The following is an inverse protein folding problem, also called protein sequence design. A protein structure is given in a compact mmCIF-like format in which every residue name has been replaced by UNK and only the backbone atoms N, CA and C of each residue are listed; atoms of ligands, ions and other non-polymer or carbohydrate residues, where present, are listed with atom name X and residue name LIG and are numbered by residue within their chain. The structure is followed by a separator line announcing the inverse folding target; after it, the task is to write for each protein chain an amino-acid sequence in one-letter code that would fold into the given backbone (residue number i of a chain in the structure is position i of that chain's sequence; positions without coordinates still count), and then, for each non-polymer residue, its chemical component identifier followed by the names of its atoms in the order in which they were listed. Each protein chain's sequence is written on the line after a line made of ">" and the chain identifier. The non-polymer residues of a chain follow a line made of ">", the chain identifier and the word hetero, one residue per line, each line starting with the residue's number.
data_IF_371536480103
#
_entry.id   IF_371536480103
#
_cell.length_a   1.000
_cell.length_b   1.000
_cell.length_c   1.000
_cell.angle_alpha   90.00
_cell.angle_beta   90.00
_cell.angle_gamma   90.00
#
_symmetry.space_group_name_H-M   'P 1'
#
loop_
_entity.id
_entity.type
_entity.pdbx_description
1 polymer ?
#
# COMPACT_ATOMS: atom_id res chain seq x y z
N UNK A 1 -15.27 6.11 -3.36
CA UNK A 1 -13.68 5.73 -3.28
C UNK A 1 -13.03 6.06 -2.41
N UNK A 2 -12.19 5.05 -2.01
CA UNK A 2 -11.06 5.78 -1.29
C UNK A 2 -9.71 5.09 -2.21
N UNK A 3 -8.57 5.86 -2.33
CA UNK A 3 -7.30 5.91 -2.59
C UNK A 3 -6.01 5.24 -1.90
N UNK A 4 -5.27 4.28 -1.18
CA UNK A 4 -4.22 4.09 -0.36
C UNK A 4 -2.95 3.84 -1.35
N UNK A 5 -1.92 4.17 -0.57
CA UNK A 5 -0.76 3.73 -1.10
C UNK A 5 -0.17 2.93 0.38
N UNK A 6 -0.04 1.59 0.05
CA UNK A 6 0.23 0.34 0.95
C UNK A 6 1.74 -0.32 0.60
N UNK A 7 2.64 -0.29 1.30
CA UNK A 7 3.66 -0.85 2.00
C UNK A 7 3.65 -2.34 2.20
N UNK A 8 4.31 -3.18 1.54
CA UNK A 8 4.21 -4.72 1.80
C UNK A 8 5.44 -5.33 2.04
N UNK A 9 6.02 -5.96 2.99
CA UNK A 9 6.98 -6.78 3.49
C UNK A 9 6.84 -7.89 2.72
N UNK A 10 7.80 -8.18 1.94
CA UNK A 10 8.10 -9.10 0.87
C UNK A 10 8.67 -10.47 2.35
N UNK A 11 8.29 -11.50 3.02
CA UNK A 11 8.62 -12.42 3.41
C UNK A 11 8.70 -14.05 2.79
N UNK A 12 8.91 -14.54 3.27
CA UNK A 12 8.69 -16.23 2.88
C UNK A 12 7.91 -16.50 3.46
N UNK A 13 6.53 -16.86 3.20
CA UNK A 13 5.28 -17.09 3.43
C UNK A 13 5.58 -18.40 4.68
N UNK A 14 6.58 -19.12 4.78
CA UNK A 14 6.55 -20.11 6.41
C UNK A 14 7.43 -19.29 7.67
N UNK A 15 7.99 -18.04 7.03
CA UNK A 15 8.44 -17.35 8.03
C UNK A 15 7.64 -15.96 9.03
N UNK A 16 6.53 -16.02 8.74
CA UNK A 16 5.06 -15.24 9.70
C UNK A 16 4.19 -14.28 8.30
N UNK A 17 3.86 -13.69 9.32
CA UNK A 17 2.73 -12.76 8.88
C UNK A 17 4.04 -11.41 8.45
N UNK A 18 3.71 -10.91 6.78
CA UNK A 18 4.24 -9.51 6.42
C UNK A 18 3.79 -8.30 7.16
N UNK A 19 4.59 -7.76 7.73
CA UNK A 19 4.48 -6.47 8.26
C UNK A 19 4.02 -5.71 6.65
N UNK A 20 3.09 -4.45 7.24
CA UNK A 20 2.68 -3.49 6.57
C UNK A 20 2.30 -2.29 6.70
N UNK A 21 2.65 -1.44 6.02
CA UNK A 21 2.07 0.20 6.31
C UNK A 21 0.57 0.73 5.01
N UNK A 22 -0.01 1.17 5.54
CA UNK A 22 -1.38 1.71 4.67
C UNK A 22 -1.19 3.04 4.96
N UNK A 23 -1.35 3.94 3.57
CA UNK A 23 -2.15 5.35 4.20
C UNK A 23 -2.64 5.56 3.17
N UNK A 24 -3.90 6.27 3.68
CA UNK A 24 -4.67 6.92 2.81
C UNK A 24 -4.42 8.17 2.37
N UNK A 25 -4.54 8.25 0.77
CA UNK A 25 -4.70 9.60 0.20
C UNK A 25 -5.76 10.71 0.31
N UNK A 26 -5.47 12.20 0.91
CA UNK A 26 -6.12 13.00 0.65
C UNK A 26 -5.69 14.53 0.25
N UNK A 27 -6.21 15.18 0.30
CA UNK A 27 -5.94 16.62 0.20
C UNK A 27 -4.78 17.02 0.66
N UNK A 28 -3.89 16.16 1.81
CA UNK A 28 -3.08 17.01 2.62
C UNK A 28 -1.59 16.15 2.44
N UNK A 29 -2.19 14.46 1.67
CA UNK A 29 -1.27 13.23 1.24
C UNK A 29 -1.05 13.17 0.26
N UNK A 30 -0.34 13.14 -1.14
CA UNK A 30 0.09 12.78 -2.05
C UNK A 30 0.61 11.85 -2.29
N UNK A 31 0.20 11.09 -3.51
CA UNK A 31 0.68 9.67 -3.59
C UNK A 31 2.47 9.45 -3.79
N UNK A 32 2.99 10.64 -3.81
CA UNK A 32 4.72 10.66 -3.56
C UNK A 32 4.63 11.40 -2.68
N UNK A 33 3.98 11.89 -1.88
CA UNK A 33 4.53 11.77 -0.24
C UNK A 33 4.41 10.65 -0.14
N UNK A 34 3.32 10.17 0.36
CA UNK A 34 2.76 8.41 0.85
C UNK A 34 4.33 7.24 0.27
N UNK A 35 4.45 7.69 -1.15
CA UNK A 35 5.57 6.83 -1.30
C UNK A 35 7.13 7.12 -0.64
N UNK A 36 7.38 8.19 -0.55
CA UNK A 36 8.55 8.41 0.13
C UNK A 36 8.49 8.03 1.43
N UNK A 37 7.71 8.59 2.35
CA UNK A 37 7.36 8.40 3.61
C UNK A 37 7.24 6.65 3.72
N UNK A 38 6.43 6.07 3.04
CA UNK A 38 6.81 4.15 3.39
C UNK A 38 8.19 4.05 2.95
N UNK A 39 9.21 4.71 2.29
CA UNK A 39 10.49 4.04 1.80
C UNK A 39 11.50 4.78 3.12
N UNK A 40 10.86 5.84 3.52
CA UNK A 40 11.82 6.18 5.46
C UNK A 40 11.07 5.83 6.11
N UNK A 41 10.08 4.69 6.49
CA UNK A 41 9.80 4.34 7.40
C UNK A 41 10.09 2.63 7.60
N UNK A 42 9.93 1.74 6.19
CA UNK A 42 10.49 0.66 6.23
C UNK A 42 11.57 0.10 5.70
N UNK A 43 12.06 -0.99 5.81
CA UNK A 43 13.51 -1.65 5.81
C UNK A 43 13.01 -3.22 4.23
N UNK A 44 13.68 -2.87 3.20
CA UNK A 44 13.70 -3.74 2.38
C UNK A 44 14.08 -5.39 2.89
N UNK A 45 12.97 -5.89 2.02
CA UNK A 45 12.49 -5.88 1.05
C UNK A 45 11.06 -6.13 0.86
N UNK A 46 10.11 -5.01 0.49
CA UNK A 46 9.27 -4.74 0.24
C UNK A 46 8.45 -3.92 -0.73
N UNK A 47 6.96 -4.59 -1.04
CA UNK A 47 6.55 -3.91 -2.02
C UNK A 47 5.73 -2.55 -2.31
N UNK A 48 5.52 -1.59 -2.83
CA UNK A 48 4.89 -0.19 -2.68
C UNK A 48 3.60 -0.70 -3.62
N UNK A 49 2.11 -0.74 -3.28
CA UNK A 49 1.24 -0.42 -4.54
C UNK A 49 -0.01 0.43 -4.07
N UNK A 50 -0.36 0.83 -5.06
CA UNK A 50 -1.92 1.79 -4.63
C UNK A 50 -2.89 0.81 -4.48
N UNK A 51 -3.95 0.97 -3.73
CA UNK A 51 -5.42 0.61 -3.37
C UNK A 51 -6.44 1.38 -4.04
N UNK A 52 -7.48 0.79 -4.89
CA UNK A 52 -8.10 1.49 -5.36
C UNK A 52 -9.55 0.60 -4.13
N UNK A 53 -10.23 1.50 -3.19
CA UNK A 53 -11.25 0.74 -2.32
C UNK A 53 -12.47 0.81 -2.96
N UNK A 54 -13.61 0.24 -3.07
CA UNK A 54 -15.14 0.47 -3.60
C UNK A 54 -15.83 0.00 -2.53
N UNK A 55 -15.46 0.12 -1.20
CA UNK A 55 -16.38 -0.95 -0.32
C UNK A 55 -17.50 0.76 0.22
N UNK A 56 -17.02 1.61 0.00
CA UNK A 56 -18.04 2.93 0.62
C UNK A 56 -19.03 3.23 -0.69
N UNK A 57 -18.85 2.42 -1.99
CA UNK A 57 -19.97 2.69 -3.23
C UNK A 57 -20.60 1.50 -3.17
N UNK A 58 -19.32 0.50 -3.43
CA UNK A 58 -20.56 -1.09 -3.34
C UNK A 58 -19.73 -1.88 -2.68
N UNK A 59 -20.24 -2.32 -1.51
CA UNK A 59 -19.39 -3.66 -0.55
C UNK A 59 -18.82 -4.68 -1.17
N UNK A 60 -19.43 -5.13 -2.64
CA UNK A 60 -19.85 -6.27 -3.33
C UNK A 60 -18.49 -6.16 -4.46
N UNK A 61 -18.13 -4.63 -4.67
CA UNK A 61 -17.30 -4.28 -5.61
C UNK A 61 -16.04 -4.70 -5.49
N UNK A 62 -15.24 -5.80 -6.21
CA UNK A 62 -13.73 -6.16 -5.93
C UNK A 62 -12.81 -5.16 -5.46
N UNK A 63 -11.94 -4.82 -4.70
CA UNK A 63 -11.00 -3.44 -4.99
C UNK A 63 -9.99 -3.98 -5.70
N UNK A 64 -9.16 -2.94 -6.36
CA UNK A 64 -8.38 -2.87 -7.42
C UNK A 64 -6.80 -2.50 -6.66
N UNK A 65 -5.77 -3.12 -6.97
CA UNK A 65 -4.29 -2.99 -6.42
C UNK A 65 -3.64 -3.05 -7.35
N UNK A 66 -2.72 -1.75 -7.54
CA UNK A 66 -1.81 -1.93 -8.82
C UNK A 66 -0.24 -1.24 -8.04
N UNK A 67 0.91 -2.74 -8.63
CA UNK A 67 2.15 -2.16 -7.94
C UNK A 67 2.80 -0.74 -8.28
N UNK A 68 3.33 0.01 -7.55
CA UNK A 68 3.83 1.09 -7.66
C UNK A 68 5.30 0.90 -8.12
N UNK A 69 6.12 0.31 -6.90
CA UNK A 69 7.64 -0.03 -7.32
C UNK A 69 7.75 -1.43 -6.43
N UNK A 70 8.40 -2.11 -6.47
CA UNK A 70 9.66 -2.95 -5.78
C UNK A 70 10.94 -2.50 -5.10
N UNK A 71 10.72 -2.47 -3.97
CA UNK A 71 12.08 -2.12 -3.14
C UNK A 71 12.92 -3.31 -2.90
N UNK A 72 14.53 -3.36 -3.10
CA UNK A 72 14.91 -4.54 -2.82
C UNK A 72 16.27 -4.13 -1.61
#
# INVERSE_FOLDING_TARGET
>A
MKVYVEGLEVVDPDAGEPDFIRLELDDDLTEEQAVELIKSLMTPPYVIRRHYCYHDEDPKKPCRIEVIEEVR
#
